data_IF_718681994912
#
_entry.id   IF_718681994912
#
_cell.length_a   1.000
_cell.length_b   1.000
_cell.length_c   1.000
_cell.angle_alpha   90.00
_cell.angle_beta   90.00
_cell.angle_gamma   90.00
#
_symmetry.space_group_name_H-M   'P 1'
#
loop_
_entity.id
_entity.type
_entity.pdbx_description
1 polymer ?
#
# COMPACT_ATOMS: atom_id res chain seq x y z
N UNK A 1 -15.72 74.51 -47.86
CA UNK A 1 -14.57 73.44 -47.21
C UNK A 1 -15.15 71.92 -46.84
N UNK A 2 -14.30 71.03 -47.78
CA UNK A 2 -14.96 69.86 -47.12
C UNK A 2 -14.43 69.09 -46.07
N UNK A 3 -14.85 68.56 -45.21
CA UNK A 3 -14.78 67.87 -43.88
C UNK A 3 -15.01 66.17 -44.65
N UNK A 4 -13.64 65.12 -44.99
CA UNK A 4 -14.19 64.18 -45.22
C UNK A 4 -13.51 63.62 -44.07
N UNK A 5 -14.70 62.49 -43.76
CA UNK A 5 -15.05 61.53 -42.73
C UNK A 5 -14.49 59.98 -42.77
N UNK A 6 -13.14 59.87 -42.23
CA UNK A 6 -12.69 58.57 -42.48
C UNK A 6 -13.08 57.82 -41.80
N UNK A 7 -13.99 56.32 -41.88
CA UNK A 7 -14.61 55.63 -41.69
C UNK A 7 -14.01 54.39 -41.44
N UNK A 8 -13.57 54.18 -40.06
CA UNK A 8 -11.90 53.02 -39.94
C UNK A 8 -13.22 51.47 -39.80
N UNK A 9 -12.57 50.86 -40.63
CA UNK A 9 -13.39 49.75 -40.45
C UNK A 9 -12.57 48.08 -39.49
N UNK A 10 -13.63 48.25 -38.34
CA UNK A 10 -12.77 47.20 -37.54
C UNK A 10 -12.83 45.92 -38.46
N UNK A 11 -12.00 44.85 -39.02
CA UNK A 11 -11.60 43.92 -39.82
C UNK A 11 -11.54 42.77 -38.37
N UNK A 12 -12.58 41.94 -37.29
CA UNK A 12 -12.61 41.10 -36.68
C UNK A 12 -11.98 39.58 -37.35
N UNK A 13 -10.93 39.30 -37.52
CA UNK A 13 -10.07 38.03 -37.94
C UNK A 13 -11.05 37.03 -37.16
N UNK A 14 -11.36 35.95 -37.55
CA UNK A 14 -12.45 34.96 -36.50
C UNK A 14 -11.10 33.46 -36.97
N UNK A 15 -10.63 33.59 -36.50
CA UNK A 15 -9.46 32.07 -36.90
C UNK A 15 -10.34 30.76 -36.23
N UNK A 16 -10.78 29.58 -37.11
CA UNK A 16 -11.43 28.54 -36.53
C UNK A 16 -10.21 27.32 -37.14
N UNK A 17 -10.01 26.20 -36.28
CA UNK A 17 -9.33 25.00 -36.62
C UNK A 17 -10.34 24.14 -37.61
N UNK A 18 -10.42 23.81 -38.55
CA UNK A 18 -10.76 23.07 -40.00
C UNK A 18 -11.14 21.86 -39.48
N UNK A 19 -10.12 21.46 -38.32
CA UNK A 19 -10.52 19.96 -37.34
C UNK A 19 -9.79 19.59 -36.01
N UNK A 20 -10.72 19.51 -35.11
CA UNK A 20 -10.10 18.82 -33.78
C UNK A 20 -9.67 17.26 -33.70
N UNK A 21 -9.28 16.43 -33.73
CA UNK A 21 -8.92 15.05 -33.47
C UNK A 21 -8.68 14.78 -32.01
N UNK A 22 -9.33 13.52 -31.88
CA UNK A 22 -8.75 13.47 -30.40
C UNK A 22 -8.97 11.69 -30.53
N UNK A 23 -7.61 11.18 -29.69
CA UNK A 23 -6.64 9.99 -29.65
C UNK A 23 -6.29 9.54 -28.40
N UNK A 24 -6.31 8.11 -28.40
CA UNK A 24 -6.29 7.79 -27.10
C UNK A 24 -5.83 6.22 -26.69
N UNK A 25 -5.23 5.99 -25.82
CA UNK A 25 -5.44 4.05 -25.51
C UNK A 25 -6.44 3.94 -24.41
N UNK A 26 -7.01 2.93 -24.53
CA UNK A 26 -8.20 2.42 -23.63
C UNK A 26 -7.53 1.42 -22.87
N UNK A 27 -6.95 1.56 -21.66
CA UNK A 27 -6.17 0.32 -20.73
C UNK A 27 -6.91 -0.43 -19.63
N UNK A 28 -7.50 -1.79 -19.33
CA UNK A 28 -8.34 -1.79 -18.34
C UNK A 28 -7.57 -2.72 -17.55
N UNK A 29 -6.82 -2.15 -16.54
CA UNK A 29 -6.34 -2.90 -15.29
C UNK A 29 -6.58 -4.24 -15.07
N UNK A 30 -5.55 -5.04 -14.83
CA UNK A 30 -6.03 -6.72 -14.05
C UNK A 30 -6.94 -6.29 -12.28
N UNK A 31 -8.10 -7.32 -12.47
CA UNK A 31 -8.30 -7.68 -11.10
C UNK A 31 -7.49 -8.38 -10.47
N UNK A 32 -6.91 -7.67 -9.19
CA UNK A 32 -6.22 -8.86 -8.20
C UNK A 32 -6.32 -9.24 -7.25
N UNK A 33 -5.81 -10.09 -6.34
CA UNK A 33 -7.27 -10.92 -5.23
C UNK A 33 -5.59 -11.35 -4.33
N UNK A 34 -5.52 -11.08 -3.01
CA UNK A 34 -4.62 -11.29 -2.28
C UNK A 34 -4.95 -12.95 -1.81
N UNK A 35 -3.97 -13.85 -1.72
CA UNK A 35 -4.49 -15.02 -0.83
C UNK A 35 -5.70 -15.57 -0.90
N UNK A 36 -6.03 -15.38 -2.84
CA UNK A 36 -7.88 -15.98 -3.13
C UNK A 36 -8.52 -15.39 -2.16
N UNK A 37 -8.46 -14.55 -1.79
CA UNK A 37 -9.59 -14.15 -1.04
C UNK A 37 -9.77 -14.33 0.60
N UNK A 38 -8.69 -15.10 0.68
CA UNK A 38 -8.88 -16.17 1.98
C UNK A 38 -7.87 -15.36 3.15
N UNK A 39 -8.29 -14.98 4.81
CA UNK A 39 -7.60 -15.02 5.38
C UNK A 39 -6.13 -15.21 5.70
N UNK A 40 -5.55 -14.31 5.83
CA UNK A 40 -3.88 -14.72 5.60
C UNK A 40 -3.82 -15.02 7.72
N UNK A 41 -3.11 -16.14 7.61
CA UNK A 41 -3.12 -16.45 9.53
C UNK A 41 -1.62 -16.34 9.57
N UNK A 42 -1.13 -16.00 10.31
CA UNK A 42 0.11 -15.87 11.11
C UNK A 42 -0.08 -16.68 12.63
N UNK A 43 0.96 -18.58 12.41
CA UNK A 43 0.73 -18.65 14.24
C UNK A 43 1.96 -18.39 14.99
N UNK A 44 2.06 -17.76 15.66
CA UNK A 44 3.48 -17.88 16.48
C UNK A 44 3.75 -19.55 17.42
N UNK A 45 2.83 -19.94 17.70
CA UNK A 45 3.05 -20.66 18.25
C UNK A 45 2.88 -20.71 20.13
N UNK A 46 3.74 -21.17 20.33
CA UNK A 46 3.93 -20.32 21.99
C UNK A 46 5.64 -19.53 22.50
N UNK A 47 5.16 -18.34 22.60
CA UNK A 47 6.13 -17.29 22.91
C UNK A 47 6.38 -17.30 24.20
N UNK A 48 7.76 -17.10 24.39
CA UNK A 48 8.27 -17.25 26.44
C UNK A 48 8.50 -15.11 26.31
N UNK A 49 7.96 -14.59 27.04
CA UNK A 49 8.14 -12.97 26.99
C UNK A 49 9.34 -12.75 27.41
N UNK A 50 10.51 -13.41 27.86
CA UNK A 50 11.84 -12.92 28.57
C UNK A 50 12.46 -13.33 26.93
N UNK A 51 11.82 -13.75 25.56
CA UNK A 51 12.50 -14.00 24.77
C UNK A 51 12.21 -13.40 23.55
N UNK A 52 11.01 -12.04 23.57
CA UNK A 52 10.51 -11.01 23.01
C UNK A 52 11.62 -10.21 22.56
N UNK A 53 11.90 -9.62 21.47
CA UNK A 53 13.48 -9.01 21.17
C UNK A 53 13.49 -8.68 19.93
N UNK A 54 12.34 -8.59 19.47
CA UNK A 54 11.76 -8.52 18.15
C UNK A 54 12.91 -9.32 16.87
N UNK A 55 13.31 -10.01 17.33
CA UNK A 55 14.08 -10.59 16.39
C UNK A 55 13.94 -12.64 16.60
N UNK A 56 13.15 -12.88 17.48
CA UNK A 56 12.72 -14.44 17.82
C UNK A 56 11.27 -14.38 17.63
N UNK A 57 11.32 -15.39 17.02
CA UNK A 57 9.70 -15.72 16.68
C UNK A 57 9.25 -14.81 15.37
N UNK A 58 10.34 -14.71 14.40
CA UNK A 58 10.23 -13.65 13.06
C UNK A 58 9.55 -14.94 12.11
N UNK A 59 8.36 -14.70 11.86
CA UNK A 59 7.70 -15.90 11.08
C UNK A 59 7.02 -15.18 10.05
N UNK A 60 7.00 -16.14 8.79
CA UNK A 60 6.58 -15.77 7.62
C UNK A 60 5.32 -15.72 7.14
N UNK A 61 5.00 -14.33 6.08
CA UNK A 61 3.38 -14.29 5.95
C UNK A 61 3.49 -15.17 4.49
N UNK A 62 2.42 -16.25 4.78
CA UNK A 62 2.06 -16.65 3.16
C UNK A 62 1.60 -16.23 2.41
N UNK A 63 1.64 -15.08 1.99
CA UNK A 63 0.77 -14.12 1.30
C UNK A 63 1.18 -13.85 -0.15
N UNK A 64 0.41 -14.35 -1.10
CA UNK A 64 0.08 -14.52 -2.83
C UNK A 64 -0.90 -13.36 -3.30
N UNK A 65 -0.24 -12.68 -4.50
CA UNK A 65 -1.32 -11.72 -5.26
C UNK A 65 -1.42 -12.81 -6.54
N UNK A 66 -2.92 -12.85 -7.11
CA UNK A 66 -3.21 -13.23 -8.18
C UNK A 66 -3.96 -12.30 -8.93
N UNK A 67 -3.69 -12.05 -10.07
CA UNK A 67 -4.30 -11.39 -11.22
C UNK A 67 -4.93 -12.33 -12.41
N UNK A 68 -6.44 -11.33 -12.39
CA UNK A 68 -6.91 -12.15 -13.43
C UNK A 68 -6.64 -12.14 -15.51
N UNK A 69 -5.62 -11.27 -15.47
CA UNK A 69 -5.25 -11.01 -16.71
C UNK A 69 -3.24 -11.06 -16.61
N UNK A 70 -2.75 -11.62 -17.23
CA UNK A 70 -1.10 -11.24 -17.45
C UNK A 70 -0.94 -10.07 -18.46
N UNK A 71 -2.11 -9.43 -18.66
CA UNK A 71 -1.29 -7.56 -19.22
C UNK A 71 -0.81 -7.12 -18.55
N UNK A 72 0.34 -6.16 -18.97
CA UNK A 72 1.01 -5.82 -18.38
C UNK A 72 1.69 -4.24 -18.95
N UNK A 73 1.11 -3.19 -19.18
CA UNK A 73 1.70 -1.94 -19.45
C UNK A 73 2.31 -1.28 -18.63
N UNK A 74 3.90 -0.50 -19.05
CA UNK A 74 4.49 0.02 -18.25
C UNK A 74 3.74 1.70 -17.85
N UNK A 75 2.73 1.43 -17.57
CA UNK A 75 2.28 2.53 -17.15
C UNK A 75 1.15 2.28 -15.61
N UNK A 76 1.18 1.02 -15.97
CA UNK A 76 0.66 0.34 -14.46
C UNK A 76 1.52 -0.01 -13.13
N UNK A 77 1.44 0.34 -12.19
CA UNK A 77 2.23 0.48 -11.06
C UNK A 77 1.49 -0.16 -10.00
N UNK A 78 1.95 -1.22 -9.37
CA UNK A 78 1.24 -2.06 -8.12
C UNK A 78 1.99 -1.25 -6.84
N UNK A 79 0.90 -1.23 -5.62
CA UNK A 79 1.52 -0.38 -4.37
C UNK A 79 1.28 -1.54 -3.21
N UNK A 80 1.93 -2.27 -2.51
CA UNK A 80 1.49 -2.55 -1.38
C UNK A 80 1.53 -2.19 -0.24
N UNK A 81 0.44 -2.31 0.50
CA UNK A 81 0.79 -1.19 1.63
C UNK A 81 -0.05 -2.68 3.02
N UNK A 82 -0.39 -2.15 3.99
CA UNK A 82 -1.28 -2.75 5.16
C UNK A 82 -1.56 -1.57 5.91
N UNK A 83 -2.76 -2.00 6.94
CA UNK A 83 -3.19 -0.88 7.55
C UNK A 83 -3.82 -1.63 8.91
N UNK A 84 -3.47 -1.06 10.01
CA UNK A 84 -3.79 -1.58 11.10
C UNK A 84 -3.52 -0.73 12.82
N UNK A 85 -4.04 -0.75 13.41
CA UNK A 85 -3.98 0.40 14.83
C UNK A 85 -2.29 0.09 15.09
N UNK A 86 -1.84 1.40 15.26
CA UNK A 86 -0.23 0.86 16.12
C UNK A 86 -0.60 1.50 17.20
N UNK A 87 0.57 0.81 17.73
CA UNK A 87 0.28 0.78 19.18
C UNK A 87 1.28 2.26 20.09
N UNK A 88 0.47 2.67 21.16
CA UNK A 88 0.67 3.80 21.23
C UNK A 88 2.24 4.14 21.80
N UNK A 89 3.37 2.98 22.23
CA UNK A 89 4.68 2.78 22.07
C UNK A 89 5.57 3.15 20.73
N UNK A 90 5.03 2.64 19.98
CA UNK A 90 6.09 2.35 18.15
C UNK A 90 5.03 2.68 17.50
N UNK A 91 5.27 3.32 16.63
CA UNK A 91 4.24 3.48 15.13
C UNK A 91 4.92 2.13 14.05
N UNK A 92 5.59 1.23 14.27
CA UNK A 92 5.86 0.62 13.43
C UNK A 92 5.39 -0.98 13.82
N UNK A 93 4.81 -1.17 15.37
CA UNK A 93 3.87 -1.87 15.53
C UNK A 93 2.83 -2.54 16.02
N UNK A 94 1.90 -3.13 15.34
CA UNK A 94 0.85 -3.41 15.72
C UNK A 94 0.08 -3.58 17.05
N UNK A 95 -0.74 -3.31 17.24
CA UNK A 95 -1.53 -3.52 18.85
C UNK A 95 -1.98 -4.66 18.75
N UNK A 96 -1.64 -5.72 19.80
CA UNK A 96 -2.16 -6.48 20.47
C UNK A 96 -3.39 -6.76 21.38
N UNK A 97 -4.42 -7.28 21.72
CA UNK A 97 -5.22 -7.72 22.70
C UNK A 97 -4.39 -7.50 24.23
N UNK A 98 -3.12 -8.11 23.92
CA UNK A 98 -2.30 -8.44 25.27
C UNK A 98 -1.60 -6.73 25.37
N UNK A 99 -1.72 -5.71 26.25
CA UNK A 99 -0.63 -4.22 26.54
C UNK A 99 0.89 -4.62 26.55
N UNK A 100 1.31 -3.87 26.00
CA UNK A 100 2.80 -3.55 26.17
C UNK A 100 3.51 -4.74 24.96
N UNK A 101 2.56 -5.66 24.60
CA UNK A 101 2.75 -6.72 23.22
C UNK A 101 2.31 -5.93 21.78
N UNK A 102 3.33 -6.15 20.77
CA UNK A 102 2.98 -5.13 19.54
C UNK A 102 3.69 -6.20 18.65
N UNK A 103 3.14 -6.43 17.46
CA UNK A 103 3.95 -6.99 15.98
C UNK A 103 4.24 -6.18 15.37
N UNK A 104 5.71 -6.57 14.95
CA UNK A 104 6.40 -5.78 13.57
C UNK A 104 5.86 -6.52 12.56
N UNK A 105 5.62 -5.38 11.44
CA UNK A 105 5.76 -6.50 10.12
C UNK A 105 7.29 -5.99 9.73
N UNK A 106 7.83 -6.78 8.40
CA UNK A 106 8.75 -6.74 7.72
C UNK A 106 8.37 -7.00 6.35
N UNK A 107 9.30 -5.88 5.75
CA UNK A 107 9.65 -6.72 3.95
C UNK A 107 11.05 -6.89 3.61
N UNK A 108 11.13 -7.50 3.04
CA UNK A 108 12.45 -8.52 3.12
C UNK A 108 13.92 -7.89 3.79
N UNK A 109 13.25 -8.13 5.20
CA UNK A 109 14.11 -8.24 6.15
C UNK A 109 14.27 -6.64 6.51
N UNK A 110 13.57 -5.18 6.12
CA UNK A 110 13.39 -4.17 6.75
C UNK A 110 11.84 -4.02 7.48
N UNK A 111 11.58 -3.10 8.90
CA UNK A 111 10.39 -2.53 8.98
C UNK A 111 9.54 -1.98 8.32
N UNK A 112 8.89 -2.54 7.88
CA UNK A 112 7.59 -2.25 7.20
C UNK A 112 6.30 -1.58 8.21
N UNK A 113 6.10 -0.29 8.49
CA UNK A 113 5.42 0.17 9.43
C UNK A 113 3.77 0.35 8.65
N UNK A 114 2.95 0.39 9.49
CA UNK A 114 1.67 0.21 9.00
C UNK A 114 1.13 1.42 8.50
N UNK A 115 0.21 1.75 7.25
CA UNK A 115 0.18 2.80 6.60
C UNK A 115 1.18 3.70 5.83
N UNK A 116 2.08 2.62 5.40
CA UNK A 116 3.29 3.00 4.50
C UNK A 116 2.80 2.35 3.49
N UNK A 117 3.41 2.45 1.77
CA UNK A 117 3.33 2.34 0.86
C UNK A 117 4.57 1.72 -0.12
N UNK A 118 4.35 0.21 -0.41
CA UNK A 118 5.64 -0.32 -1.07
C UNK A 118 5.25 -0.60 -2.76
N UNK A 119 6.20 0.24 -3.79
CA UNK A 119 5.77 -0.10 -5.01
C UNK A 119 6.63 -1.70 -5.26
N UNK A 120 5.77 -2.48 -5.63
CA UNK A 120 6.02 -4.12 -6.29
C UNK A 120 5.92 -4.13 -7.46
N UNK A 121 6.80 -5.43 -7.89
CA UNK A 121 6.33 -6.11 -8.98
C UNK A 121 5.79 -7.73 -8.75
N UNK A 122 4.78 -7.49 -9.59
CA UNK A 122 4.28 -9.02 -9.16
C UNK A 122 4.53 -9.97 -9.80
N UNK A 123 5.67 -10.21 -10.60
CA UNK A 123 6.94 -10.91 -11.20
C UNK A 123 7.95 -11.31 -9.62
N UNK A 124 7.70 -10.55 -8.95
CA UNK A 124 8.55 -10.43 -7.97
C UNK A 124 8.13 -10.19 -6.40
N UNK A 125 7.40 -10.53 -5.75
CA UNK A 125 6.79 -10.19 -4.81
C UNK A 125 7.74 -10.20 -3.49
N UNK A 126 7.46 -8.84 -2.47
CA UNK A 126 8.49 -8.85 -1.54
C UNK A 126 8.10 -10.46 -0.55
N UNK A 127 9.17 -10.66 0.50
CA UNK A 127 8.89 -11.54 1.52
C UNK A 127 8.20 -10.76 2.50
N UNK A 128 7.50 -10.93 3.31
CA UNK A 128 6.60 -10.59 4.29
C UNK A 128 6.63 -11.41 5.18
N UNK A 129 7.43 -10.78 6.84
CA UNK A 129 7.71 -11.47 8.23
C UNK A 129 6.76 -10.47 8.80
N UNK A 130 6.43 -11.36 9.82
CA UNK A 130 5.56 -10.63 11.41
C UNK A 130 6.63 -10.80 12.71
N UNK A 131 6.77 -10.23 13.22
CA UNK A 131 7.90 -10.36 14.47
C UNK A 131 7.03 -9.93 15.93
N UNK A 132 6.89 -10.38 17.24
CA UNK A 132 6.43 -9.82 18.54
C UNK A 132 7.56 -9.13 18.96
N UNK A 133 7.15 -7.73 19.22
CA UNK A 133 7.92 -6.70 20.28
C UNK A 133 7.20 -6.90 21.70
N UNK A 134 8.14 -6.41 22.20
CA UNK A 134 7.45 -5.34 23.86
C UNK A 134 7.83 -3.72 23.99
N UNK A 135 6.32 -3.52 24.40
CA UNK A 135 7.62 -1.67 25.12
C UNK A 135 8.71 -1.75 25.90
N UNK A 136 9.93 -1.24 25.53
CA UNK A 136 11.01 -0.90 26.10
C UNK A 136 10.64 -0.74 27.93
N UNK A 137 11.38 -2.22 28.26
CA UNK A 137 10.72 -1.35 29.70
C UNK A 137 10.14 -2.07 30.82
N UNK A 138 8.69 -2.40 30.17
CA UNK A 138 7.46 -3.56 30.15
C UNK A 138 7.64 -4.91 30.04
N UNK A 139 6.76 -5.44 30.70
CA UNK A 139 6.69 -6.89 30.20
C UNK A 139 5.47 -6.97 30.23
N UNK A 140 4.96 -8.12 29.13
CA UNK A 140 3.07 -7.86 28.70
C UNK A 140 2.43 -8.97 30.05
N UNK A 141 1.45 -8.77 29.76
CA UNK A 141 0.79 -10.22 30.86
C UNK A 141 0.70 -11.77 30.06
N UNK A 142 0.86 -12.49 30.46
CA UNK A 142 0.41 -13.96 30.25
C UNK A 142 -0.56 -14.11 29.75
N UNK A 143 -0.72 -14.88 28.12
CA UNK A 143 -2.40 -15.25 28.00
C UNK A 143 -2.02 -15.03 25.93
N UNK A 144 -2.85 -15.65 25.52
CA UNK A 144 -3.43 -15.67 23.98
C UNK A 144 -3.39 -14.08 23.88
N UNK A 145 -2.58 -14.12 22.74
CA UNK A 145 -2.77 -12.76 21.83
C UNK A 145 -3.06 -12.70 20.53
N UNK A 146 -3.58 -11.73 19.79
CA UNK A 146 -4.19 -11.11 18.54
C UNK A 146 -4.24 -10.36 18.08
N UNK A 147 -3.82 -10.11 17.06
CA UNK A 147 -3.56 -8.63 16.23
C UNK A 147 -4.39 -8.77 15.14
N UNK A 148 -4.98 -7.42 14.16
CA UNK A 148 -5.57 -7.70 12.94
C UNK A 148 -4.87 -5.87 11.97
N UNK A 149 -4.68 -6.66 11.22
CA UNK A 149 -4.47 -5.89 9.91
C UNK A 149 -4.96 -6.21 8.75
N UNK A 150 -5.24 -5.14 7.49
CA UNK A 150 -5.76 -5.33 6.36
C UNK A 150 -4.39 -5.40 5.40
N UNK A 151 -4.09 -6.42 4.84
CA UNK A 151 -3.38 -6.15 3.38
C UNK A 151 -3.90 -5.74 2.01
N UNK A 152 -3.17 -4.61 1.43
CA UNK A 152 -3.84 -4.19 0.43
C UNK A 152 -2.82 -3.79 -0.70
N UNK A 153 -3.40 -3.92 -1.99
CA UNK A 153 -2.74 -4.11 -3.05
C UNK A 153 -3.19 -2.88 -4.13
N UNK A 154 -2.59 -1.50 -3.93
CA UNK A 154 -3.37 -0.95 -5.44
C UNK A 154 -2.76 -1.10 -6.53
N UNK A 155 -3.63 -0.74 -7.61
CA UNK A 155 -2.73 -0.10 -8.99
C UNK A 155 -2.89 1.40 -9.23
N UNK A 156 -2.15 1.88 -10.01
CA UNK A 156 -2.54 3.28 -10.48
C UNK A 156 -1.47 2.87 -12.08
#
# INVERSE_FOLDING_TARGET
MKRALILTLLITQFACADNLTFHGKLINPPACTINNGETLEVSFGSVIIDNIDGVNYLTEIPWTLTCDSSFRDDALTFTLSYLGTATPYSANALTTNVPELGIELQQNGTVFPPGTSLTIDESSLPTLKAVPVKQPGKEPAEGDFEAFATLQVDYQ
#
